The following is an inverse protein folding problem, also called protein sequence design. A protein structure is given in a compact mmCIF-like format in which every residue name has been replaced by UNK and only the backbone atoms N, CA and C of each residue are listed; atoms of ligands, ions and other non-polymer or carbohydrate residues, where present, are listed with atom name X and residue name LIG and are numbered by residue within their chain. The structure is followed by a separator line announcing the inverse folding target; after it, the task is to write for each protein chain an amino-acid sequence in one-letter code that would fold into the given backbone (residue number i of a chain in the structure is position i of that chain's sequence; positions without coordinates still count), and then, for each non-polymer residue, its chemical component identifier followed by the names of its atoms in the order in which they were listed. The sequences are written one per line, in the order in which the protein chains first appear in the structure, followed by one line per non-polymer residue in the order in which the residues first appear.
data_IF_762239016852
#
_entry.id   IF_762239016852
#
_cell.length_a   1.000
_cell.length_b   1.000
_cell.length_c   1.000
_cell.angle_alpha   90.00
_cell.angle_beta   90.00
_cell.angle_gamma   90.00
#
_symmetry.space_group_name_H-M   'P 1'
#
loop_
_entity.id
_entity.type
_entity.pdbx_description
1 polymer ?
#
# COMPACT_ATOMS: atom_id res chain seq x y z
N UNK A 1 32.00 -17.73 12.74
CA UNK A 1 31.87 -16.78 11.42
C UNK A 1 33.27 -16.58 11.05
N UNK A 2 34.08 -16.44 9.95
CA UNK A 2 34.98 -17.41 9.23
C UNK A 2 35.29 -15.91 8.24
N UNK A 3 35.80 -15.15 8.28
CA UNK A 3 36.05 -14.01 7.12
C UNK A 3 35.85 -15.05 6.00
N UNK A 4 35.11 -14.79 4.64
CA UNK A 4 34.74 -15.93 3.57
C UNK A 4 35.87 -15.08 2.43
N UNK A 5 36.33 -13.46 2.60
CA UNK A 5 37.61 -13.23 1.87
C UNK A 5 39.05 -14.09 2.02
N UNK A 6 39.27 -14.36 0.40
CA UNK A 6 40.55 -14.77 0.57
C UNK A 6 40.38 -16.92 0.31
N UNK A 7 39.47 -17.49 0.82
CA UNK A 7 39.02 -18.35 0.86
C UNK A 7 38.51 -18.69 -0.93
N UNK A 8 38.36 -20.39 -1.15
CA UNK A 8 37.92 -21.07 -2.34
C UNK A 8 36.97 -21.51 -2.55
N UNK A 9 35.77 -21.16 -3.42
CA UNK A 9 34.74 -21.96 -3.91
C UNK A 9 34.86 -22.22 -5.41
N UNK A 10 33.98 -22.99 -5.02
CA UNK A 10 34.03 -23.47 -6.50
C UNK A 10 32.65 -23.68 -7.26
N UNK A 11 32.39 -23.14 -8.31
CA UNK A 11 31.60 -22.57 -9.18
C UNK A 11 31.38 -23.94 -10.13
N UNK A 12 30.30 -25.01 -10.43
CA UNK A 12 30.39 -25.85 -11.39
C UNK A 12 31.67 -27.02 -11.25
N UNK A 13 32.44 -26.34 -11.89
CA UNK A 13 33.78 -27.73 -11.95
C UNK A 13 35.30 -26.57 -11.66
N UNK A 14 35.03 -25.93 -11.69
CA UNK A 14 36.39 -24.46 -11.41
C UNK A 14 35.99 -24.16 -10.33
N UNK A 15 37.58 -23.76 -9.65
CA UNK A 15 37.94 -22.81 -8.41
C UNK A 15 38.42 -21.70 -8.44
N UNK A 16 37.46 -20.81 -7.27
CA UNK A 16 37.62 -19.18 -7.40
C UNK A 16 37.85 -18.80 -6.21
N UNK A 17 38.34 -17.51 -6.36
CA UNK A 17 39.00 -17.09 -4.87
C UNK A 17 37.71 -16.09 -4.62
N UNK A 18 37.37 -15.83 -3.52
CA UNK A 18 36.57 -14.71 -3.17
C UNK A 18 37.28 -13.49 -2.79
N UNK A 19 37.05 -12.22 -3.19
CA UNK A 19 38.03 -11.00 -2.98
C UNK A 19 36.81 -9.94 -2.88
N UNK A 20 35.88 -9.93 -2.27
CA UNK A 20 35.41 -9.49 -1.63
C UNK A 20 33.54 -10.16 -1.50
N UNK A 21 33.05 -9.19 0.01
CA UNK A 21 31.45 -9.74 0.20
C UNK A 21 30.47 -8.40 -0.31
N UNK A 22 29.33 -8.02 -0.72
CA UNK A 22 28.78 -7.15 -0.86
C UNK A 22 28.20 -6.74 0.68
N UNK A 23 27.14 -5.79 0.94
CA UNK A 23 26.10 -5.46 2.34
C UNK A 23 24.98 -6.58 1.52
N UNK A 24 24.57 -6.68 3.10
CA UNK A 24 23.33 -7.77 3.14
C UNK A 24 21.90 -6.98 2.91
N UNK A 25 21.58 -7.25 2.05
CA UNK A 25 19.95 -7.35 1.07
C UNK A 25 18.73 -8.10 1.63
N UNK A 26 18.93 -8.93 1.87
CA UNK A 26 17.76 -9.86 2.59
C UNK A 26 17.28 -10.58 1.65
N UNK A 27 16.12 -11.36 1.60
CA UNK A 27 15.51 -12.00 0.29
C UNK A 27 14.19 -11.34 0.25
N UNK A 28 13.82 -11.09 -0.93
CA UNK A 28 12.84 -10.28 -1.26
C UNK A 28 12.13 -11.45 -1.93
N UNK A 29 10.93 -12.12 -1.24
CA UNK A 29 9.74 -13.34 -1.80
C UNK A 29 10.61 -14.49 -1.58
N UNK A 30 10.67 -15.18 -2.52
CA UNK A 30 11.24 -16.32 -2.93
C UNK A 30 12.90 -16.87 -3.29
N UNK A 31 13.33 -14.70 -3.61
CA UNK A 31 14.95 -14.42 -4.36
C UNK A 31 15.80 -13.99 -2.86
N UNK A 32 16.38 -15.24 -2.66
CA UNK A 32 17.95 -14.13 -1.79
C UNK A 32 18.70 -13.87 -2.44
N UNK A 33 19.40 -12.39 -2.31
CA UNK A 33 20.00 -11.63 -3.45
C UNK A 33 21.65 -12.43 -2.46
N UNK A 34 21.43 -12.78 -1.21
CA UNK A 34 22.62 -12.73 -0.32
C UNK A 34 23.09 -14.11 -0.89
N UNK A 35 22.69 -14.85 -1.66
CA UNK A 35 22.88 -15.84 -2.61
C UNK A 35 23.72 -15.57 -3.77
N UNK A 36 23.65 -14.23 -3.94
CA UNK A 36 24.40 -14.16 -5.56
C UNK A 36 25.88 -14.04 -5.63
N UNK A 37 26.21 -14.96 -6.51
CA UNK A 37 27.75 -14.66 -6.90
C UNK A 37 27.92 -13.99 -8.13
N UNK A 38 28.79 -12.84 -7.98
CA UNK A 38 29.35 -11.98 -8.97
C UNK A 38 30.24 -12.43 -9.51
N UNK A 39 31.08 -12.37 -10.82
CA UNK A 39 32.27 -13.12 -11.66
C UNK A 39 31.97 -12.15 -12.79
N UNK A 40 33.43 -11.32 -12.84
CA UNK A 40 33.74 -10.89 -14.30
C UNK A 40 33.38 -11.99 -15.36
N UNK A 41 32.33 -11.06 -16.27
CA UNK A 41 31.90 -11.84 -17.32
C UNK A 41 32.45 -12.62 -18.67
N UNK A 42 33.92 -12.19 -18.60
CA UNK A 42 34.51 -12.84 -19.63
C UNK A 42 35.07 -13.92 -19.05
N UNK A 43 35.24 -14.03 -17.89
CA UNK A 43 35.55 -15.51 -17.38
C UNK A 43 34.27 -16.24 -16.98
N UNK A 44 33.23 -16.05 -16.81
CA UNK A 44 32.18 -16.66 -16.93
C UNK A 44 31.77 -17.09 -18.51
N UNK A 45 32.16 -16.49 -19.23
CA UNK A 45 31.97 -16.63 -20.66
C UNK A 45 32.67 -17.50 -20.92
N UNK A 46 33.95 -17.37 -21.07
CA UNK A 46 35.37 -18.26 -21.46
C UNK A 46 35.52 -19.85 -20.59
N UNK A 47 35.59 -19.15 -19.18
CA UNK A 47 35.61 -20.32 -18.48
C UNK A 47 34.94 -21.50 -18.33
N UNK A 48 33.57 -20.70 -17.80
CA UNK A 48 32.51 -21.29 -16.86
C UNK A 48 31.02 -21.93 -18.06
N UNK A 49 30.78 -20.57 -18.68
CA UNK A 49 29.90 -20.93 -19.91
C UNK A 49 29.89 -22.04 -21.50
N UNK A 50 30.79 -21.00 -21.86
CA UNK A 50 31.51 -21.66 -22.84
C UNK A 50 30.77 -20.80 -24.54
N UNK A 51 29.99 -19.62 -23.80
CA UNK A 51 28.89 -18.63 -24.85
C UNK A 51 30.02 -17.70 -25.11
N UNK A 52 29.67 -16.87 -26.23
CA UNK A 52 30.15 -15.51 -26.52
C UNK A 52 28.95 -14.41 -26.80
N UNK A 53 27.98 -14.35 -26.20
CA UNK A 53 26.75 -13.93 -26.15
C UNK A 53 26.57 -13.31 -25.17
N UNK A 54 25.53 -12.26 -24.63
CA UNK A 54 25.71 -11.77 -23.17
C UNK A 54 23.92 -12.04 -23.12
N UNK A 55 23.89 -12.35 -22.09
CA UNK A 55 21.71 -12.53 -21.75
C UNK A 55 21.56 -11.32 -21.53
N UNK A 56 21.76 -10.14 -20.64
CA UNK A 56 21.04 -9.12 -20.41
C UNK A 56 22.39 -8.13 -20.28
N UNK A 57 21.97 -6.46 -20.85
CA UNK A 57 22.62 -5.78 -20.40
C UNK A 57 22.02 -4.84 -19.11
N UNK A 58 22.66 -4.34 -18.25
CA UNK A 58 21.87 -3.00 -17.19
C UNK A 58 22.64 -1.98 -17.88
N UNK A 59 21.84 -0.96 -17.49
CA UNK A 59 22.95 0.32 -18.56
C UNK A 59 21.84 1.57 -17.51
N UNK A 60 22.76 2.38 -16.68
CA UNK A 60 21.82 3.42 -15.84
C UNK A 60 22.17 4.98 -16.68
N UNK A 61 21.36 5.26 -16.67
CA UNK A 61 21.03 6.57 -17.09
C UNK A 61 21.19 7.75 -16.59
N UNK A 62 21.89 8.57 -16.58
CA UNK A 62 22.70 9.94 -15.75
C UNK A 62 20.91 10.69 -15.65
N UNK A 63 20.44 10.76 -16.64
CA UNK A 63 19.60 11.97 -16.19
C UNK A 63 18.25 11.28 -16.70
N UNK A 64 17.28 11.16 -15.37
CA UNK A 64 15.99 10.47 -15.68
C UNK A 64 14.83 10.96 -16.35
N UNK A 65 15.02 11.42 -17.28
CA UNK A 65 14.27 12.77 -18.31
C UNK A 65 14.63 11.71 -19.66
N UNK A 66 15.79 11.82 -19.48
CA UNK A 66 16.22 11.11 -20.89
C UNK A 66 16.29 9.52 -21.54
N UNK A 67 15.36 8.65 -20.34
CA UNK A 67 15.19 7.17 -20.22
C UNK A 67 14.73 6.78 -22.02
N UNK A 68 13.71 7.57 -22.46
CA UNK A 68 13.31 7.09 -23.45
C UNK A 68 13.99 7.54 -24.79
N UNK A 69 14.74 8.44 -24.73
CA UNK A 69 15.80 8.66 -25.47
C UNK A 69 16.49 7.62 -25.92
N UNK A 70 17.32 7.60 -24.62
CA UNK A 70 18.24 6.58 -24.54
C UNK A 70 18.10 4.93 -24.53
N UNK A 71 16.55 4.80 -24.55
CA UNK A 71 16.05 3.70 -25.36
C UNK A 71 16.14 3.77 -26.38
N UNK A 72 15.67 4.71 -27.30
CA UNK A 72 16.18 4.10 -28.50
C UNK A 72 17.22 4.40 -29.17
N UNK A 73 18.19 5.30 -28.99
CA UNK A 73 19.43 5.36 -29.20
C UNK A 73 20.19 3.81 -28.90
N UNK A 74 20.00 3.20 -27.81
CA UNK A 74 20.59 2.01 -27.45
C UNK A 74 19.72 0.98 -28.57
N UNK A 75 18.54 1.36 -28.94
CA UNK A 75 17.41 0.23 -30.05
C UNK A 75 18.60 0.45 -31.14
N UNK A 76 18.76 1.14 -31.61
CA UNK A 76 19.53 1.98 -32.90
C UNK A 76 20.93 1.43 -32.88
N UNK A 77 21.49 1.58 -31.87
CA UNK A 77 23.00 1.34 -31.79
C UNK A 77 22.72 -0.54 -32.04
N UNK A 78 21.91 -0.92 -30.83
CA UNK A 78 22.00 -2.77 -31.31
C UNK A 78 22.04 -2.96 -32.63
N UNK A 79 20.62 -2.51 -33.22
CA UNK A 79 20.17 -2.94 -34.72
C UNK A 79 21.23 -2.87 -35.57
N UNK A 80 22.25 -1.99 -35.54
CA UNK A 80 22.94 -1.88 -35.81
C UNK A 80 24.12 -2.58 -35.92
N UNK A 81 24.62 -3.18 -35.14
CA UNK A 81 25.49 -4.11 -34.44
C UNK A 81 25.16 -5.56 -34.75
N UNK A 82 23.69 -5.72 -35.03
CA UNK A 82 23.05 -7.07 -35.23
C UNK A 82 22.05 -7.09 -36.25
N UNK A 83 23.15 -6.01 -37.38
CA UNK A 83 22.57 -6.01 -38.89
C UNK A 83 20.47 -5.99 -39.37
N UNK A 84 20.26 -5.75 -38.36
CA UNK A 84 18.86 -5.86 -38.33
C UNK A 84 18.37 -4.03 -39.10
N UNK A 85 17.42 -4.28 -40.17
CA UNK A 85 17.12 -2.83 -40.45
C UNK A 85 16.24 -2.31 -39.42
N UNK A 86 16.73 -0.53 -40.06
CA UNK A 86 16.11 0.04 -39.01
C UNK A 86 14.78 0.38 -39.25
N UNK A 87 13.93 0.97 -38.11
CA UNK A 87 12.24 0.98 -39.01
C UNK A 87 12.17 2.48 -39.59
N UNK A 88 11.45 3.02 -40.09
CA UNK A 88 10.88 3.98 -40.50
C UNK A 88 9.86 4.85 -39.82
N UNK A 89 9.44 4.51 -38.48
CA UNK A 89 9.20 5.05 -37.89
C UNK A 89 9.65 4.45 -35.61
N UNK A 90 8.40 5.47 -35.22
CA UNK A 90 8.68 5.05 -33.97
C UNK A 90 8.04 3.08 -33.62
N UNK A 91 8.64 1.98 -32.79
CA UNK A 91 8.57 1.20 -32.87
C UNK A 91 7.25 1.07 -30.84
N UNK A 92 6.85 0.34 -31.08
CA UNK A 92 6.03 0.18 -29.51
C UNK A 92 7.16 -0.85 -28.91
N UNK A 93 6.88 -0.89 -27.66
CA UNK A 93 7.92 -2.00 -26.44
C UNK A 93 8.04 -2.97 -26.94
N UNK A 94 7.12 -3.54 -28.04
CA UNK A 94 7.26 -4.91 -28.31
C UNK A 94 8.67 -5.13 -29.97
N UNK A 95 8.86 -4.32 -30.19
CA UNK A 95 9.66 -4.04 -31.40
C UNK A 95 8.71 -4.19 -32.54
N UNK A 96 9.17 -4.57 -33.93
CA UNK A 96 8.45 -5.11 -35.14
C UNK A 96 8.33 -6.79 -35.06
N UNK A 97 8.55 -7.53 -34.22
CA UNK A 97 8.57 -8.54 -33.79
C UNK A 97 10.28 -9.28 -34.65
N UNK A 98 10.53 -8.70 -35.25
CA UNK A 98 11.99 -8.51 -35.87
C UNK A 98 13.36 -8.54 -35.01
N UNK A 99 13.03 -8.13 -34.00
CA UNK A 99 14.22 -7.94 -32.83
C UNK A 99 14.52 -9.01 -32.03
N UNK A 100 16.07 -9.54 -32.24
CA UNK A 100 16.43 -10.35 -31.51
C UNK A 100 16.85 -9.78 -29.83
N UNK A 101 16.13 -8.83 -29.51
CA UNK A 101 16.76 -8.26 -28.26
C UNK A 101 15.22 -7.15 -28.01
N UNK A 102 15.31 -7.14 -26.35
CA UNK A 102 14.67 -6.01 -25.55
C UNK A 102 15.22 -5.22 -25.00
N UNK A 103 14.76 -4.24 -24.86
CA UNK A 103 15.62 -2.95 -24.41
C UNK A 103 13.97 -2.44 -23.46
N UNK A 104 13.97 -2.86 -21.93
CA UNK A 104 13.08 -2.36 -21.41
C UNK A 104 13.63 -1.23 -20.19
N UNK A 105 13.43 -0.55 -20.23
CA UNK A 105 13.41 0.69 -19.12
C UNK A 105 12.66 0.38 -17.50
N UNK A 106 13.32 0.69 -16.66
CA UNK A 106 12.59 0.70 -14.88
C UNK A 106 11.73 1.99 -15.06
N UNK A 107 11.57 2.51 -15.61
CA UNK A 107 10.40 3.37 -15.63
C UNK A 107 9.13 2.65 -15.84
N UNK A 108 9.61 1.46 -17.52
CA UNK A 108 8.06 1.19 -17.58
C UNK A 108 8.09 -0.07 -16.92
N UNK A 109 8.71 -0.30 -16.37
CA UNK A 109 8.38 -1.78 -15.10
C UNK A 109 7.56 -0.92 -13.95
N UNK A 110 8.29 0.55 -13.40
CA UNK A 110 7.42 1.29 -12.33
C UNK A 110 5.97 1.90 -12.78
N UNK A 111 5.55 2.04 -13.83
CA UNK A 111 4.41 2.07 -14.20
C UNK A 111 3.50 1.63 -14.03
N UNK A 112 3.82 0.29 -14.83
CA UNK A 112 3.06 -1.53 -14.25
C UNK A 112 2.97 -1.06 -13.53
N UNK A 113 3.99 -1.30 -11.98
CA UNK A 113 3.32 -1.39 -10.50
C UNK A 113 3.11 -0.57 -10.15
N UNK A 114 2.66 0.57 -10.51
CA UNK A 114 1.89 2.08 -10.32
C UNK A 114 0.25 1.46 -11.02
N UNK A 115 0.35 0.91 -11.78
CA UNK A 115 -0.76 0.60 -12.44
C UNK A 115 -1.53 -0.30 -11.17
N UNK A 116 -1.10 -1.34 -11.16
CA UNK A 116 -1.79 -2.58 -10.27
C UNK A 116 -1.66 -2.13 -8.97
N UNK A 117 -0.81 -1.74 -7.83
CA UNK A 117 -0.93 -0.85 -7.15
C UNK A 117 -2.02 -0.18 -6.75
N UNK A 118 -2.24 1.02 -7.99
CA UNK A 118 -3.17 1.81 -7.87
C UNK A 118 -4.51 1.41 -7.95
N UNK A 119 -4.38 -0.01 -8.85
CA UNK A 119 -5.92 -0.86 -8.90
C UNK A 119 -6.37 -0.96 -8.08
N UNK A 120 -5.25 -1.61 -6.91
CA UNK A 120 -5.67 -2.48 -5.72
C UNK A 120 -5.85 -1.41 -4.70
N UNK A 121 -5.27 -0.02 -4.94
CA UNK A 121 -5.77 1.10 -3.50
C UNK A 121 -6.98 1.68 -4.07
N UNK A 122 -7.40 1.49 -5.34
CA UNK A 122 -8.71 1.87 -5.95
C UNK A 122 -9.99 0.80 -5.48
N UNK A 123 -9.49 -0.44 -5.06
CA UNK A 123 -10.90 -1.52 -4.95
C UNK A 123 -10.93 -1.32 -3.32
N UNK A 124 -9.90 -1.59 -2.96
CA UNK A 124 -9.91 -1.33 -1.30
C UNK A 124 -10.35 -0.02 -0.80
N UNK A 125 -10.11 1.02 -1.51
CA UNK A 125 -10.92 2.32 -1.07
C UNK A 125 -12.88 2.24 -1.11
N UNK A 126 -12.99 1.52 -2.19
CA UNK A 126 -13.92 1.14 -2.25
C UNK A 126 -15.17 0.20 -1.50
N UNK A 127 -14.06 -0.61 -1.23
CA UNK A 127 -14.70 -1.80 -0.26
C UNK A 127 -14.70 -0.82 1.19
N UNK A 128 -14.03 0.15 1.37
CA UNK A 128 -13.83 1.05 2.61
C UNK A 128 -15.10 1.94 2.35
N UNK A 129 -15.37 2.73 1.27
CA UNK A 129 -16.36 3.38 1.56
C UNK A 129 -17.76 2.51 1.68
N UNK A 130 -17.86 1.52 0.67
CA UNK A 130 -19.50 0.21 1.33
C UNK A 130 -19.67 -0.04 2.51
N UNK A 131 -18.64 -0.31 3.23
CA UNK A 131 -18.23 -0.73 4.64
C UNK A 131 -18.51 0.35 5.27
N UNK A 132 -18.30 1.71 5.49
CA UNK A 132 -18.70 2.77 6.17
C UNK A 132 -20.35 3.19 5.43
N UNK A 133 -20.37 3.15 4.28
CA UNK A 133 -21.95 3.51 4.63
C UNK A 133 -22.78 2.59 5.48
N UNK A 134 -22.22 1.25 5.36
CA UNK A 134 -23.40 0.14 5.90
C UNK A 134 -22.86 0.14 7.34
N UNK A 135 -22.08 0.87 7.91
CA UNK A 135 -21.44 1.11 9.31
C UNK A 135 -22.43 1.88 9.52
N UNK A 136 -21.92 3.40 9.15
CA UNK A 136 -22.73 3.95 9.39
C UNK A 136 -24.36 4.35 9.28
N UNK A 137 -24.95 3.75 8.45
CA UNK A 137 -26.25 3.15 8.82
C UNK A 137 -26.86 2.15 10.59
N UNK A 138 -25.55 1.55 10.35
CA UNK A 138 -25.61 1.06 12.04
C UNK A 138 -25.53 2.14 12.79
N UNK A 139 -24.85 2.85 13.03
CA UNK A 139 -24.66 4.34 14.17
C UNK A 139 -25.96 5.12 13.83
N UNK A 140 -26.42 5.68 12.82
CA UNK A 140 -27.97 5.83 12.70
C UNK A 140 -28.97 5.53 13.17
N UNK A 141 -29.18 4.19 12.93
CA UNK A 141 -30.12 2.90 13.82
C UNK A 141 -29.99 2.92 15.16
N UNK A 142 -28.94 2.97 15.73
CA UNK A 142 -28.59 2.61 17.27
C UNK A 142 -29.06 4.07 18.11
N UNK A 143 -28.30 5.41 17.26
CA UNK A 143 -28.57 6.68 18.28
C UNK A 143 -29.88 7.04 17.83
N UNK A 144 -30.64 6.59 16.45
CA UNK A 144 -32.29 6.97 16.55
C UNK A 144 -32.83 6.10 17.74
N UNK A 145 -32.31 4.69 18.08
CA UNK A 145 -33.03 4.18 19.44
C UNK A 145 -32.83 4.44 20.00
N UNK A 146 -31.32 5.22 20.60
CA UNK A 146 -31.29 5.68 21.50
C UNK A 146 -31.88 7.21 22.24
N UNK A 147 -32.61 8.07 21.11
CA UNK A 147 -33.14 8.80 21.19
C UNK A 147 -34.48 9.07 21.49
N UNK A 148 -35.00 7.62 20.96
CA UNK A 148 -36.50 7.12 21.28
C UNK A 148 -37.00 6.51 22.59
N UNK A 149 -35.83 6.31 23.17
CA UNK A 149 -35.83 5.39 24.07
C UNK A 149 -35.59 6.37 25.43
N UNK A 150 -34.91 7.88 25.27
CA UNK A 150 -35.11 8.71 26.22
C UNK A 150 -35.40 9.89 26.21
N UNK A 151 -36.83 9.53 24.98
CA UNK A 151 -37.41 11.20 24.72
C UNK A 151 -37.89 11.13 25.80
N UNK A 152 -38.64 10.90 27.21
CA UNK A 152 -38.90 11.51 28.55
C UNK A 152 -38.35 12.64 28.88
N UNK A 153 -36.86 12.01 28.97
CA UNK A 153 -35.77 12.55 29.50
C UNK A 153 -35.33 14.11 28.98
N UNK A 154 -35.47 13.73 27.47
CA UNK A 154 -35.23 15.09 26.27
C UNK A 154 -36.32 16.20 26.76
N UNK A 155 -37.90 15.72 26.73
CA UNK A 155 -38.75 16.33 26.88
C UNK A 155 -38.53 17.29 28.34
N UNK A 156 -38.64 16.40 29.05
CA UNK A 156 -37.78 17.21 30.76
C UNK A 156 -36.88 18.19 30.59
N UNK A 157 -35.62 18.10 29.79
CA UNK A 157 -34.57 18.93 30.02
C UNK A 157 -35.04 20.43 28.77
N UNK A 158 -36.05 20.18 28.10
CA UNK A 158 -36.40 21.33 27.03
C UNK A 158 -37.61 21.91 27.96
N UNK A 159 -38.69 21.29 28.57
CA UNK A 159 -39.29 22.12 29.47
C UNK A 159 -38.72 22.73 30.19
N UNK A 160 -37.96 22.42 31.02
CA UNK A 160 -36.61 22.90 32.18
C UNK A 160 -35.35 24.02 31.34
N UNK A 161 -35.82 24.54 30.12
CA UNK A 161 -35.32 25.49 29.15
C UNK A 161 -33.99 25.05 28.39
N UNK A 162 -33.79 23.57 28.19
CA UNK A 162 -32.57 23.30 27.52
C UNK A 162 -32.53 23.82 25.71
N UNK A 163 -31.98 24.43 25.47
CA UNK A 163 -31.87 24.86 23.87
C UNK A 163 -31.64 23.98 22.73
N UNK A 164 -31.68 24.10 21.77
CA UNK A 164 -32.16 22.97 21.05
C UNK A 164 -30.36 23.13 20.37
N UNK A 165 -29.58 24.06 21.12
CA UNK A 165 -27.58 23.59 20.74
C UNK A 165 -27.04 22.56 21.55
N UNK A 166 -28.24 22.73 22.77
CA UNK A 166 -27.51 22.07 24.21
C UNK A 166 -27.83 20.50 23.60
N UNK A 167 -28.83 19.84 23.48
CA UNK A 167 -29.49 18.87 22.81
C UNK A 167 -28.46 18.36 21.74
N UNK A 168 -28.34 19.14 20.72
CA UNK A 168 -27.68 18.34 19.79
C UNK A 168 -26.35 18.33 20.17
N UNK A 169 -25.28 19.07 20.66
CA UNK A 169 -23.74 18.99 21.20
C UNK A 169 -23.99 18.04 21.89
N UNK A 170 -25.02 17.67 22.92
CA UNK A 170 -25.10 16.22 23.76
C UNK A 170 -24.77 15.27 22.65
N UNK A 171 -25.84 14.87 22.23
CA UNK A 171 -26.30 13.89 21.02
C UNK A 171 -25.02 13.29 19.81
N UNK A 172 -24.09 14.70 19.60
CA UNK A 172 -23.31 14.77 18.50
C UNK A 172 -22.00 14.38 19.73
N UNK A 173 -21.66 14.69 20.65
CA UNK A 173 -20.73 14.09 21.44
C UNK A 173 -20.58 12.59 21.55
N UNK A 174 -22.14 12.01 22.01
CA UNK A 174 -22.32 10.50 22.00
C UNK A 174 -22.14 9.92 20.91
N UNK A 175 -22.01 10.50 20.00
CA UNK A 175 -21.92 9.62 18.69
C UNK A 175 -20.13 10.09 18.20
N UNK A 176 -19.59 10.67 18.43
CA UNK A 176 -18.27 10.79 18.37
C UNK A 176 -17.50 9.86 19.45
N UNK A 177 -17.84 9.93 20.62
CA UNK A 177 -17.07 9.21 21.76
C UNK A 177 -17.62 7.87 21.01
N UNK A 178 -18.94 7.54 20.80
CA UNK A 178 -18.77 5.71 20.03
C UNK A 178 -17.78 5.36 19.03
N UNK A 179 -18.30 6.39 17.90
CA UNK A 179 -17.36 6.11 16.76
C UNK A 179 -15.82 6.34 16.91
N UNK A 180 -15.31 7.14 17.90
CA UNK A 180 -13.98 7.29 18.32
C UNK A 180 -13.28 6.42 19.11
N UNK A 181 -14.03 5.95 19.96
CA UNK A 181 -14.14 4.33 21.30
C UNK A 181 -13.95 3.37 19.91
N UNK A 182 -14.74 3.04 18.69
CA UNK A 182 -15.10 1.96 17.52
C UNK A 182 -13.98 2.04 16.88
N UNK A 183 -13.25 3.60 16.88
CA UNK A 183 -11.70 3.84 15.67
C UNK A 183 -10.57 3.11 16.33
N UNK A 184 -10.62 3.98 18.23
CA UNK A 184 -9.37 3.34 18.79
C UNK A 184 -9.15 1.23 18.82
N UNK A 185 -10.50 1.03 19.40
CA UNK A 185 -10.61 -0.65 19.12
C UNK A 185 -10.26 -1.58 17.24
N UNK A 186 -10.72 -0.52 16.56
CA UNK A 186 -10.18 -1.18 15.38
C UNK A 186 -8.97 -0.88 14.65
N UNK A 187 -8.48 0.12 15.76
CA UNK A 187 -6.88 0.30 15.46
C UNK A 187 -5.88 -1.10 16.20
N UNK A 188 -6.36 -0.95 17.30
CA UNK A 188 -5.53 -1.89 17.50
C UNK A 188 -6.21 -3.66 17.20
N UNK A 189 -7.09 -3.57 16.89
CA UNK A 189 -7.59 -5.05 16.33
C UNK A 189 -6.57 -5.07 15.25
N UNK A 190 -6.20 -3.97 13.97
CA UNK A 190 -5.78 -3.79 12.66
C UNK A 190 -4.17 -4.03 12.65
N UNK A 191 -3.79 -3.25 14.17
CA UNK A 191 -2.32 -3.76 14.38
C UNK A 191 -1.78 -5.33 15.39
N UNK A 192 -2.79 -5.77 16.11
CA UNK A 192 -2.52 -7.36 16.06
C UNK A 192 -2.68 -7.78 14.75
N UNK A 193 -3.79 -8.00 14.15
CA UNK A 193 -3.75 -8.60 13.04
C UNK A 193 -1.88 -8.51 12.32
N UNK A 194 -2.03 -7.35 11.79
CA UNK A 194 -0.52 -6.39 10.98
C UNK A 194 0.41 -7.50 11.63
N UNK A 195 0.48 -7.51 13.23
CA UNK A 195 1.57 -8.04 13.88
C UNK A 195 1.39 -9.49 13.82
N UNK A 196 0.70 -10.25 14.24
CA UNK A 196 0.63 -11.68 13.61
C UNK A 196 0.53 -11.83 11.96
N UNK A 197 0.12 -11.18 10.94
CA UNK A 197 0.77 -11.44 9.89
C UNK A 197 2.23 -11.21 10.01
N UNK A 198 3.10 -9.90 10.01
CA UNK A 198 4.27 -10.13 10.33
C UNK A 198 5.05 -11.05 10.86
N UNK A 199 4.65 -11.48 11.98
CA UNK A 199 5.29 -12.83 12.59
C UNK A 199 5.00 -14.10 12.10
N UNK A 200 3.85 -14.05 11.70
CA UNK A 200 3.60 -15.47 10.32
C UNK A 200 4.82 -15.43 9.46
N UNK A 201 5.12 -14.38 8.20
CA UNK A 201 5.92 -13.89 7.89
C UNK A 201 6.91 -14.72 7.52
N UNK A 202 7.86 -13.43 9.12
CA UNK A 202 9.33 -13.92 9.47
C UNK A 202 9.25 -15.52 9.79
N UNK A 203 8.66 -16.32 10.28
CA UNK A 203 8.30 -17.45 10.33
C UNK A 203 8.66 -18.27 9.23
N UNK A 204 8.32 -17.83 7.78
CA UNK A 204 8.59 -18.26 6.70
C UNK A 204 10.06 -17.41 5.90
N UNK A 205 10.80 -16.94 6.55
CA UNK A 205 11.95 -16.26 5.96
C UNK A 205 11.41 -14.73 4.99
N UNK A 206 10.38 -14.57 5.37
CA UNK A 206 10.37 -12.99 4.66
C UNK A 206 10.59 -12.21 5.77
N UNK A 207 11.46 -11.42 5.46
CA UNK A 207 11.68 -10.40 6.42
C UNK A 207 11.05 -8.68 6.23
N UNK A 208 9.56 -8.99 6.85
CA UNK A 208 8.32 -8.27 6.57
C UNK A 208 8.44 -7.59 7.95
N UNK A 209 8.77 -5.98 7.85
CA UNK A 209 9.12 -5.29 9.25
C UNK A 209 7.57 -4.67 9.63
N UNK A 210 7.48 -4.78 10.35
CA UNK A 210 5.97 -4.16 11.15
C UNK A 210 6.13 -2.60 11.52
N UNK A 211 5.30 -2.26 10.65
CA UNK A 211 5.39 -0.32 10.90
C UNK A 211 4.37 0.07 10.81
N UNK A 212 3.67 1.02 11.79
CA UNK A 212 2.47 1.69 12.06
C UNK A 212 3.18 2.86 11.89
N UNK A 213 2.96 3.57 10.68
CA UNK A 213 3.43 5.28 10.68
C UNK A 213 2.21 5.89 11.49
N UNK A 214 2.67 7.21 12.26
CA UNK A 214 1.61 7.53 13.04
C UNK A 214 0.56 8.60 12.32
N UNK A 215 1.15 8.91 11.20
CA UNK A 215 0.01 9.41 10.19
C UNK A 215 -1.16 8.61 9.92
N UNK A 216 -0.97 7.79 9.94
CA UNK A 216 -2.10 6.50 9.89
C UNK A 216 -3.03 6.58 11.02
N UNK A 217 -2.67 6.76 11.76
CA UNK A 217 -3.18 6.64 13.04
C UNK A 217 -4.19 8.01 13.35
N UNK A 218 -3.77 8.50 12.85
CA UNK A 218 -3.77 10.20 13.09
C UNK A 218 -5.15 10.63 11.99
N UNK A 219 -4.38 9.84 11.18
CA UNK A 219 -6.05 9.86 9.55
C UNK A 219 -7.39 9.06 10.20
N UNK A 220 -6.98 7.72 10.84
CA UNK A 220 -7.82 6.64 11.15
C UNK A 220 -8.50 7.34 12.04
N UNK A 221 -8.08 7.94 13.56
CA UNK A 221 -8.68 8.52 14.62
C UNK A 221 -9.99 9.91 14.01
N UNK A 222 -9.59 10.94 13.42
CA UNK A 222 -10.18 11.57 12.25
C UNK A 222 -10.72 11.67 11.59
N UNK A 223 -10.70 10.00 10.75
CA UNK A 223 -11.61 9.45 10.01
C UNK A 223 -13.15 9.27 11.02
N UNK A 224 -12.77 8.55 11.95
CA UNK A 224 -13.52 7.83 12.89
C UNK A 224 -14.73 9.25 13.74
N UNK A 225 -14.15 9.96 13.74
CA UNK A 225 -14.46 11.52 14.63
C UNK A 225 -15.56 12.09 13.41
N UNK A 226 -14.82 12.20 12.08
CA UNK A 226 -15.66 12.82 10.87
C UNK A 226 -16.79 12.00 11.04
N UNK A 227 -16.95 10.66 10.83
CA UNK A 227 -17.82 9.92 10.59
C UNK A 227 -19.34 9.65 11.59
N UNK A 228 -18.76 10.42 12.74
CA UNK A 228 -19.83 10.11 14.18
C UNK A 228 -20.30 11.70 13.53
N UNK A 229 -20.01 12.27 13.42
CA UNK A 229 -19.84 14.03 13.02
C UNK A 229 -21.34 13.28 11.65
N UNK A 230 -20.77 12.96 10.98
CA UNK A 230 -21.86 12.93 9.42
C UNK A 230 -22.80 12.21 9.87
N UNK A 231 -22.94 10.64 10.43
CA UNK A 231 -23.64 10.06 10.90
C UNK A 231 -24.67 10.22 11.88
N UNK A 232 -24.13 11.15 13.04
CA UNK A 232 -24.65 12.20 14.40
C UNK A 232 -25.41 13.12 14.12
N UNK A 233 -25.88 13.78 13.04
CA UNK A 233 -25.92 14.52 12.90
C UNK A 233 -27.77 14.07 12.80
N UNK A 234 -27.86 13.91 12.05
CA UNK A 234 -29.57 13.11 11.80
C UNK A 234 -30.10 13.06 12.93
N UNK A 235 -29.73 11.86 13.86
CA UNK A 235 -30.80 11.56 14.92
C UNK A 235 -30.55 12.68 16.41
N UNK A 236 -28.91 13.42 16.35
CA UNK A 236 -28.81 14.63 17.34
C UNK A 236 -29.98 15.77 16.63
N UNK A 237 -30.21 16.10 15.50
CA UNK A 237 -31.01 16.61 14.77
C UNK A 237 -32.95 16.96 15.39
N UNK A 238 -32.80 15.23 14.93
CA UNK A 238 -34.27 14.97 15.42
C UNK A 238 -34.16 15.23 17.01
N UNK A 239 -33.68 14.59 18.14
CA UNK A 239 -33.85 14.83 19.11
C UNK A 239 -34.00 16.19 19.85
N UNK A 240 -32.76 17.27 18.88
CA UNK A 240 -33.32 18.78 19.53
C UNK A 240 -34.39 19.07 19.02
N UNK A 241 -35.33 18.98 17.98
CA UNK A 241 -36.33 19.62 17.74
C UNK A 241 -37.43 19.17 18.22
N UNK A 242 -37.54 17.29 18.76
CA UNK A 242 -38.51 17.14 19.75
C UNK A 242 -39.52 18.47 20.68
N UNK A 243 -40.76 18.32 20.57
CA UNK A 243 -41.58 19.42 21.25
C UNK A 243 -41.43 18.66 22.74
N UNK A 244 -41.32 19.57 23.58
CA UNK A 244 -41.94 19.29 25.28
C UNK A 244 -43.04 18.27 25.70
N UNK A 245 -44.06 18.75 25.14
CA UNK A 245 -45.51 18.58 25.24
C UNK A 245 -45.55 17.53 24.60
N UNK A 246 -45.29 16.95 23.21
CA UNK A 246 -45.11 15.75 22.53
C UNK A 246 -44.16 14.50 23.70
N UNK A 247 -43.09 15.03 24.07
CA UNK A 247 -42.23 13.87 24.73
C UNK A 247 -42.55 13.47 26.15
N UNK A 248 -43.91 14.44 26.41
CA UNK A 248 -44.48 13.73 27.85
C UNK A 248 -45.50 13.52 27.95
N UNK A 249 -46.20 13.55 27.08
CA UNK A 249 -47.43 12.32 26.50
C UNK A 249 -47.48 11.23 26.08
N UNK A 250 -46.06 10.71 25.85
CA UNK A 250 -45.49 9.38 25.60
C UNK A 250 -45.55 8.40 26.52
N UNK A 251 -46.21 8.23 27.47
CA UNK A 251 -46.30 7.87 28.91
C UNK A 251 -47.93 7.29 28.68
#
# INVERSE_FOLDING_TARGET
DSDPIGKSIKIYKKKFRVIGVIKERGAVMTLDFDDFIYVPVRTLQKKVMGIDHVLYMMHQVTDANKVDEAQEEIRYVLRENHDLPHPAGPTDWMGEGKDDFRVVSMTESMEIMGTVTGAITLLLLAIVAISLVVGGVGILNIMYVVVTERTSEIGLRKAVGAKYKDIMTQFLLESILITVIGGIAGVILGALISFLISFGANSYGLDWQFSIPLRSLVVALGFSAFFGIVFGVYPARKAARMEPVEALRRE
#
